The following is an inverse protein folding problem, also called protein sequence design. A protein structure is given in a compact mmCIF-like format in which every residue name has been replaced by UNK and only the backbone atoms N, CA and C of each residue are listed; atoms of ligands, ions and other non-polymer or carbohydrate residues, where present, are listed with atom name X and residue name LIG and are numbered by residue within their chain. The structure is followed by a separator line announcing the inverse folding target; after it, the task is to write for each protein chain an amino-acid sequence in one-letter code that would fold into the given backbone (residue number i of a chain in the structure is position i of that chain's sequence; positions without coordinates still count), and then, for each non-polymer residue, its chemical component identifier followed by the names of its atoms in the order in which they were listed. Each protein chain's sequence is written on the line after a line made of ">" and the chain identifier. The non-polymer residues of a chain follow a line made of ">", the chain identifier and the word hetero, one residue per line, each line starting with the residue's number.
data_IF_868090235966
#
_entry.id   IF_868090235966
#
_cell.length_a   1.000
_cell.length_b   1.000
_cell.length_c   1.000
_cell.angle_alpha   90.00
_cell.angle_beta   90.00
_cell.angle_gamma   90.00
#
_symmetry.space_group_name_H-M   'P 1'
#
loop_
_entity.id
_entity.type
_entity.pdbx_description
1 polymer ?
#
# COMPACT_ATOMS: atom_id res chain seq x y z
N UNK A 1 19.85 3.47 -14.63
CA UNK A 1 19.32 4.00 -15.64
C UNK A 1 18.17 3.25 -15.84
N UNK A 2 17.02 3.87 -16.80
CA UNK A 2 15.75 3.30 -16.99
C UNK A 2 16.02 1.90 -18.32
N UNK A 3 15.27 0.45 -18.03
CA UNK A 3 15.12 -0.53 -18.77
C UNK A 3 14.03 -0.66 -20.01
N UNK A 4 13.30 0.24 -19.77
CA UNK A 4 11.52 0.46 -20.26
C UNK A 4 12.60 1.42 -21.33
N UNK A 5 11.98 0.95 -22.79
CA UNK A 5 12.54 1.88 -24.30
C UNK A 5 11.57 2.97 -24.49
N UNK A 6 10.57 2.62 -24.44
CA UNK A 6 9.23 3.69 -24.56
C UNK A 6 9.09 4.88 -23.65
N UNK A 7 9.56 6.09 -24.22
CA UNK A 7 9.33 7.87 -23.85
C UNK A 7 7.79 7.25 -22.92
N UNK A 8 6.91 7.51 -24.01
CA UNK A 8 5.62 7.54 -23.31
C UNK A 8 5.95 6.44 -21.80
N UNK A 9 6.00 5.63 -21.72
CA UNK A 9 5.96 4.62 -20.76
C UNK A 9 6.79 5.50 -19.45
N UNK A 10 8.19 5.82 -20.13
CA UNK A 10 9.03 6.26 -19.28
C UNK A 10 8.34 7.88 -18.65
N UNK A 11 7.74 8.40 -19.03
CA UNK A 11 6.79 9.66 -18.49
C UNK A 11 5.64 8.99 -17.26
N UNK A 12 4.89 7.90 -18.35
CA UNK A 12 3.55 7.56 -17.48
C UNK A 12 4.22 6.99 -15.95
N UNK A 13 5.17 6.04 -16.07
CA UNK A 13 5.28 5.38 -14.83
C UNK A 13 6.27 6.29 -14.37
N UNK A 14 6.88 7.31 -14.48
CA UNK A 14 8.02 7.65 -13.71
C UNK A 14 7.05 8.76 -12.80
N UNK A 15 5.91 9.33 -13.58
CA UNK A 15 4.90 10.45 -13.20
C UNK A 15 4.46 9.46 -11.74
N UNK A 16 4.13 8.60 -12.01
CA UNK A 16 2.87 7.71 -11.52
C UNK A 16 4.24 7.20 -10.32
N UNK A 17 5.45 6.66 -9.88
CA UNK A 17 6.18 6.37 -9.35
C UNK A 17 6.61 8.25 -8.27
N UNK A 18 6.70 8.75 -8.79
CA UNK A 18 6.52 10.13 -7.96
C UNK A 18 5.53 9.95 -7.31
N UNK A 19 4.26 10.40 -8.20
CA UNK A 19 3.09 10.84 -7.05
C UNK A 19 3.21 9.97 -6.09
N UNK A 20 3.27 8.17 -6.27
CA UNK A 20 2.87 6.92 -5.36
C UNK A 20 4.07 7.37 -3.73
N UNK A 21 5.85 7.63 -4.58
CA UNK A 21 6.28 7.73 -3.70
C UNK A 21 6.01 9.22 -2.62
N UNK A 22 5.37 9.98 -3.04
CA UNK A 22 5.00 11.53 -2.51
C UNK A 22 4.53 11.22 -1.26
N UNK A 23 2.80 10.54 -1.88
CA UNK A 23 1.71 10.39 -0.94
C UNK A 23 2.44 9.18 -0.02
N UNK A 24 3.28 8.27 -0.28
CA UNK A 24 3.51 7.32 0.39
C UNK A 24 4.54 7.96 1.43
N UNK A 25 5.35 9.05 1.23
CA UNK A 25 6.87 9.34 2.18
C UNK A 25 5.58 10.48 3.51
N UNK A 26 4.76 10.93 2.54
CA UNK A 26 4.01 12.38 3.10
C UNK A 26 3.17 11.41 4.18
N UNK A 27 2.38 10.72 3.51
CA UNK A 27 1.28 9.88 4.28
C UNK A 27 1.71 9.14 6.19
N UNK A 28 3.04 8.07 5.23
CA UNK A 28 3.41 7.22 6.63
C UNK A 28 4.25 7.63 7.38
N UNK A 29 4.95 8.46 7.36
CA UNK A 29 5.66 9.70 8.27
C UNK A 29 4.59 10.89 8.84
N UNK A 30 4.38 11.28 8.37
CA UNK A 30 3.04 12.60 8.70
C UNK A 30 1.84 12.73 8.51
N UNK A 31 0.83 11.45 8.69
CA UNK A 31 -0.34 11.08 8.49
C UNK A 31 -1.15 11.97 9.58
N UNK A 32 -1.10 12.46 10.36
CA UNK A 32 -0.92 13.45 11.66
C UNK A 32 -1.11 14.65 11.31
N UNK A 33 0.15 15.19 10.76
CA UNK A 33 0.26 16.83 9.82
C UNK A 33 -0.39 16.88 9.18
N UNK A 34 -0.78 15.84 8.07
CA UNK A 34 -1.42 15.78 6.84
C UNK A 34 -3.06 16.17 7.31
N UNK A 35 -3.72 15.47 7.90
CA UNK A 35 -5.35 15.87 8.34
C UNK A 35 -5.17 17.08 8.99
N UNK A 36 -4.67 17.65 10.16
CA UNK A 36 -4.22 19.12 10.18
C UNK A 36 -3.62 19.77 9.67
N UNK A 37 -3.53 20.11 7.80
CA UNK A 37 -3.40 20.89 7.19
C UNK A 37 -1.89 21.67 7.26
N UNK A 38 -0.99 20.73 8.12
CA UNK A 38 0.36 21.30 8.56
C UNK A 38 0.67 22.31 9.84
N UNK A 39 -0.82 22.62 10.44
CA UNK A 39 -0.72 23.81 11.35
C UNK A 39 -0.40 23.16 12.79
N UNK A 40 -0.35 22.30 13.35
CA UNK A 40 0.16 21.70 14.01
C UNK A 40 1.55 20.84 14.24
N UNK A 41 1.92 20.25 12.82
CA UNK A 41 3.31 20.02 12.78
C UNK A 41 3.48 19.89 11.11
N UNK A 42 4.64 20.03 10.84
CA UNK A 42 5.17 19.91 9.61
C UNK A 42 4.70 18.82 8.75
N UNK A 43 4.26 19.25 6.98
CA UNK A 43 3.27 18.13 6.49
C UNK A 43 4.06 18.62 4.74
N UNK A 44 5.34 18.02 4.37
CA UNK A 44 5.20 17.56 3.11
C UNK A 44 4.29 18.19 2.34
N UNK A 45 3.51 17.16 2.27
CA UNK A 45 1.79 17.58 1.66
C UNK A 45 0.76 17.75 2.85
N UNK A 46 -0.34 18.96 2.94
CA UNK A 46 -1.20 19.20 3.54
C UNK A 46 -2.73 18.98 2.54
N UNK A 47 -3.47 18.65 3.34
CA UNK A 47 -4.83 18.66 3.15
C UNK A 47 -5.65 20.14 2.71
N UNK A 48 -4.93 21.86 2.97
CA UNK A 48 -5.43 22.39 2.74
C UNK A 48 -6.28 22.98 3.87
N UNK A 49 -6.65 22.17 4.95
CA UNK A 49 -7.63 22.85 5.95
C UNK A 49 -6.76 23.53 6.93
N UNK A 50 -7.16 25.10 7.35
CA UNK A 50 -6.61 25.58 7.79
C UNK A 50 -7.75 26.29 9.24
N UNK A 51 -8.97 25.51 9.47
CA UNK A 51 -9.27 26.30 10.80
C UNK A 51 -9.54 24.69 11.00
N UNK A 52 -10.03 24.35 12.60
CA UNK A 52 -10.38 23.68 13.50
C UNK A 52 -11.80 22.90 13.47
N UNK A 53 -12.83 23.80 13.05
CA UNK A 53 -13.84 23.73 12.90
C UNK A 53 -14.76 23.41 11.55
N UNK A 54 -13.41 22.59 11.05
CA UNK A 54 -13.74 21.76 9.59
C UNK A 54 -13.54 20.14 10.18
N UNK A 55 -15.31 20.13 9.12
CA UNK A 55 -15.40 18.29 9.33
C UNK A 55 -14.42 17.29 9.41
N UNK A 56 -13.21 17.25 8.77
CA UNK A 56 -12.15 16.93 8.48
C UNK A 56 -10.67 17.60 9.00
N UNK A 57 -10.49 18.37 10.02
CA UNK A 57 -9.87 18.80 10.54
C UNK A 57 -9.30 17.40 11.59
N UNK A 58 -8.18 17.14 11.22
CA UNK A 58 -7.23 16.45 12.21
C UNK A 58 -7.81 14.83 12.35
N UNK A 59 -8.91 14.22 10.73
CA UNK A 59 -9.63 13.18 11.04
C UNK A 59 -8.58 12.01 10.35
N UNK A 60 -8.56 10.81 10.86
CA UNK A 60 -7.85 9.68 10.47
C UNK A 60 -6.71 9.52 10.39
N UNK A 61 -5.49 10.47 10.60
CA UNK A 61 -4.07 10.30 10.99
C UNK A 61 -3.43 9.09 10.87
N UNK A 62 -3.97 7.94 11.56
CA UNK A 62 -3.66 6.63 11.45
C UNK A 62 -3.77 5.98 10.40
N UNK A 63 -5.50 5.82 10.06
CA UNK A 63 -5.40 5.91 8.16
C UNK A 63 -4.78 6.23 7.40
N UNK A 64 -4.54 7.32 7.34
CA UNK A 64 -3.78 7.49 6.76
C UNK A 64 -2.27 7.41 6.13
N UNK A 65 -1.72 7.41 7.53
CA UNK A 65 -0.39 6.70 7.96
C UNK A 65 0.04 5.35 6.73
N UNK A 66 -1.16 4.74 7.45
CA UNK A 66 -0.98 2.98 6.91
C UNK A 66 -1.19 3.30 5.15
N UNK A 67 -2.24 3.86 5.03
CA UNK A 67 -2.50 4.13 3.14
C UNK A 67 -1.31 4.55 2.24
N UNK A 68 0.14 5.87 3.66
CA UNK A 68 1.44 5.72 2.81
C UNK A 68 2.31 4.89 2.61
N UNK A 69 2.02 3.46 3.83
CA UNK A 69 2.31 2.22 3.85
C UNK A 69 2.42 1.48 2.44
N UNK A 70 0.84 1.53 2.51
CA UNK A 70 0.31 0.44 1.16
C UNK A 70 0.81 1.69 -0.33
N UNK A 71 0.95 2.61 -0.13
CA UNK A 71 1.38 3.60 -1.34
C UNK A 71 2.97 2.48 -1.44
N UNK A 72 4.09 2.85 -0.63
CA UNK A 72 4.93 2.65 -0.95
C UNK A 72 5.32 1.08 -1.00
N UNK A 73 4.72 0.09 -1.44
CA UNK A 73 5.11 -0.96 -1.90
C UNK A 73 4.44 -0.63 -3.55
N UNK A 74 3.49 -0.55 -3.78
CA UNK A 74 3.28 -0.09 -5.06
C UNK A 74 4.38 0.34 -5.71
N UNK A 75 4.89 2.08 -5.01
CA UNK A 75 6.19 2.70 -5.54
C UNK A 75 7.11 1.64 -5.64
N UNK A 76 7.64 0.63 -4.86
CA UNK A 76 8.38 -0.08 -5.21
C UNK A 76 8.70 -1.16 -6.42
N UNK A 77 6.97 -1.84 -6.34
CA UNK A 77 6.67 -2.21 -7.89
C UNK A 77 6.37 -1.65 -9.24
N UNK A 78 6.20 -0.25 -8.88
CA UNK A 78 6.22 0.55 -10.09
C UNK A 78 7.79 0.78 -10.63
N UNK A 79 8.75 0.81 -9.70
CA UNK A 79 10.10 1.32 -9.71
C UNK A 79 10.90 -0.39 -10.31
N UNK A 80 10.51 -1.03 -10.14
CA UNK A 80 10.91 -2.71 -10.58
C UNK A 80 10.52 -2.51 -11.70
N UNK A 81 9.42 -2.22 -12.43
CA UNK A 81 8.75 -1.97 -13.89
C UNK A 81 9.78 -1.01 -14.59
N UNK A 82 10.29 0.19 -14.01
CA UNK A 82 11.43 1.17 -14.81
C UNK A 82 12.52 0.90 -15.06
N UNK A 83 13.03 -0.34 -13.78
CA UNK A 83 14.72 -0.68 -13.71
C UNK A 83 14.38 -1.64 -14.48
N UNK A 84 13.38 -2.96 -13.85
CA UNK A 84 14.04 -4.37 -14.79
C UNK A 84 13.18 -4.47 -15.75
N UNK A 85 12.94 -3.57 -16.25
CA UNK A 85 11.99 -3.55 -17.77
C UNK A 85 10.47 -4.22 -18.10
N UNK A 86 9.83 -3.94 -18.90
CA UNK A 86 8.40 -3.87 -19.12
C UNK A 86 7.83 -5.91 -19.14
N UNK A 87 9.08 -6.60 -19.77
CA UNK A 87 8.28 -7.76 -19.88
C UNK A 87 7.81 -9.06 -18.57
N UNK A 88 6.51 -9.34 -19.23
CA UNK A 88 5.52 -9.61 -18.07
C UNK A 88 5.41 -9.01 -17.27
N UNK A 89 5.61 -8.02 -17.11
CA UNK A 89 4.78 -7.00 -15.55
C UNK A 89 3.38 -6.69 -15.72
N UNK A 90 2.43 -7.14 -16.26
CA UNK A 90 1.15 -7.48 -16.44
C UNK A 90 0.80 -7.54 -14.65
N UNK A 91 1.87 -8.53 -14.49
CA UNK A 91 1.31 -9.21 -13.49
C UNK A 91 1.67 -8.53 -11.83
N UNK A 92 1.92 -6.70 -12.43
CA UNK A 92 1.83 -5.82 -11.45
C UNK A 92 1.52 -5.13 -11.66
N UNK A 93 1.24 -4.46 -13.40
CA UNK A 93 -0.19 -3.53 -13.89
C UNK A 93 -1.06 -3.41 -13.49
N UNK A 94 -1.64 -4.85 -13.57
CA UNK A 94 -3.25 -5.42 -14.16
C UNK A 94 -3.62 -4.78 -12.68
N UNK A 95 -3.49 -5.79 -11.81
CA UNK A 95 -3.64 -5.77 -10.08
C UNK A 95 -3.81 -4.44 -9.37
N UNK A 96 -2.22 -3.57 -9.72
CA UNK A 96 -2.76 -2.20 -9.62
C UNK A 96 -3.39 -0.98 -9.94
N UNK A 97 -3.86 -1.35 -11.28
CA UNK A 97 -4.80 -0.50 -11.81
C UNK A 97 -6.34 -0.84 -11.15
N UNK A 98 -6.67 -1.75 -11.45
CA UNK A 98 -7.44 -2.26 -10.31
C UNK A 98 -7.81 -1.40 -9.25
N UNK A 99 -6.90 -1.45 -8.49
CA UNK A 99 -6.68 -0.92 -6.99
C UNK A 99 -7.09 0.56 -7.61
N UNK A 100 -6.20 1.34 -8.22
CA UNK A 100 -6.38 2.44 -8.65
C UNK A 100 -7.85 3.13 -8.83
N UNK A 101 -8.82 2.15 -9.62
CA UNK A 101 -9.91 2.88 -10.21
C UNK A 101 -10.75 2.53 -9.13
N UNK A 102 -10.52 0.81 -8.43
CA UNK A 102 -11.45 1.33 -6.65
C UNK A 102 -10.98 2.04 -6.20
N UNK A 103 -9.36 3.15 -6.16
CA UNK A 103 -9.58 4.22 -5.65
C UNK A 103 -10.17 5.70 -5.77
N UNK A 104 -9.73 5.47 -7.46
CA UNK A 104 -10.94 6.36 -7.96
C UNK A 104 -12.64 6.43 -7.34
N UNK A 105 -12.84 5.15 -7.57
CA UNK A 105 -14.72 5.01 -7.14
C UNK A 105 -14.56 5.34 -5.89
N UNK A 106 -13.77 5.12 -4.79
CA UNK A 106 -14.05 5.20 -3.59
C UNK A 106 -13.59 6.89 -3.58
N UNK A 107 -12.75 7.60 -4.02
CA UNK A 107 -12.71 9.00 -3.51
C UNK A 107 -13.46 9.80 -3.96
N UNK A 108 -14.12 9.79 -4.90
CA UNK A 108 -15.64 10.27 -5.56
C UNK A 108 -16.69 9.64 -4.99
N UNK A 109 -16.90 8.75 -4.36
CA UNK A 109 -18.13 8.60 -3.70
C UNK A 109 -18.60 8.38 -2.44
N UNK A 110 -17.17 9.01 -1.82
CA UNK A 110 -16.98 9.20 -0.30
C UNK A 110 -16.27 10.43 -0.01
N UNK A 111 -16.39 11.55 -0.93
CA UNK A 111 -15.63 12.59 -1.02
C UNK A 111 -16.51 13.38 0.12
N UNK A 112 -15.98 14.61 1.41
CA UNK A 112 -16.83 15.38 1.98
C UNK A 112 -16.39 16.78 1.16
N UNK A 113 -18.08 16.62 1.06
CA UNK A 113 -18.10 18.27 -0.24
C UNK A 113 -17.68 19.37 0.85
N UNK A 114 -18.30 19.53 2.71
CA UNK A 114 -18.38 19.98 3.73
C UNK A 114 -17.38 20.39 4.33
N UNK A 115 -16.07 20.34 3.61
CA UNK A 115 -14.94 20.21 4.18
C UNK A 115 -14.38 20.74 3.03
N UNK A 116 -13.50 21.61 3.99
CA UNK A 116 -12.28 23.21 2.92
C UNK A 116 -11.12 22.54 2.16
N UNK A 117 -11.56 20.58 2.33
CA UNK A 117 -10.48 19.96 1.57
C UNK A 117 -10.80 20.46 -0.05
N UNK A 118 -10.02 20.77 -0.76
CA UNK A 118 -10.34 20.99 -2.00
C UNK A 118 -10.50 20.00 -3.23
N UNK A 119 -10.90 19.89 -4.10
CA UNK A 119 -11.42 18.72 -4.91
C UNK A 119 -10.66 18.32 -6.08
N UNK A 120 -9.07 18.66 -5.45
CA UNK A 120 -8.37 18.57 -6.54
C UNK A 120 -7.54 16.93 -6.65
N UNK A 121 -8.15 16.09 -4.87
CA UNK A 121 -7.61 14.89 -4.74
C UNK A 121 -8.60 13.81 -5.97
N UNK A 122 -10.06 14.03 -5.86
CA UNK A 122 -10.60 14.02 -6.87
C UNK A 122 -10.12 13.59 -8.15
N UNK A 123 -9.69 14.57 -8.50
CA UNK A 123 -9.53 14.67 -10.21
C UNK A 123 -7.92 14.15 -10.00
N UNK A 124 -7.17 14.21 -9.06
CA UNK A 124 -5.58 13.63 -9.27
C UNK A 124 -5.76 12.32 -9.45
N UNK A 125 -6.77 11.72 -8.85
CA UNK A 125 -7.15 9.74 -8.72
C UNK A 125 -7.32 9.75 -10.20
N UNK A 126 -8.15 10.20 -10.74
CA UNK A 126 -8.59 10.01 -11.96
C UNK A 126 -6.98 9.70 -12.67
N UNK A 127 -6.18 10.94 -13.18
CA UNK A 127 -4.98 11.50 -13.76
C UNK A 127 -4.05 10.74 -13.06
N UNK A 128 -4.11 10.31 -12.58
CA UNK A 128 -3.00 8.94 -11.99
C UNK A 128 -3.13 7.90 -12.48
N UNK A 129 -4.68 7.35 -12.57
CA UNK A 129 -5.19 5.57 -13.12
C UNK A 129 -5.00 5.79 -14.56
N UNK A 130 -5.48 6.92 -14.98
CA UNK A 130 -5.64 7.35 -16.66
C UNK A 130 -3.71 7.08 -16.64
N UNK A 131 -3.10 8.02 -16.48
CA UNK A 131 -1.37 7.93 -16.67
C UNK A 131 -1.22 6.47 -16.62
N UNK A 132 -1.07 5.75 -15.10
CA UNK A 132 -0.80 4.35 -15.05
C UNK A 132 -0.89 3.35 -15.93
N UNK A 133 -2.46 3.37 -16.29
CA UNK A 133 -2.82 2.26 -17.46
C UNK A 133 -2.61 2.92 -19.01
N UNK A 134 -2.25 4.55 -18.90
CA UNK A 134 -1.48 4.83 -20.42
C UNK A 134 -0.19 4.17 -20.39
N UNK A 135 0.90 4.36 -19.20
CA UNK A 135 2.30 3.40 -18.94
C UNK A 135 2.00 2.09 -19.61
N UNK A 136 1.02 1.66 -18.96
CA UNK A 136 0.38 -0.23 -19.50
C UNK A 136 0.51 -0.12 -20.75
N UNK A 137 -0.50 0.54 -21.45
CA UNK A 137 -0.90 0.26 -23.06
C UNK A 137 0.53 0.67 -23.58
N UNK A 138 1.25 1.85 -23.35
CA UNK A 138 2.53 1.95 -24.38
C UNK A 138 3.35 1.25 -23.55
N UNK A 139 3.73 -0.24 -23.20
CA UNK A 139 4.80 -1.05 -22.87
C UNK A 139 4.08 -1.96 -23.54
N UNK A 140 2.77 -2.61 -24.17
CA UNK A 140 2.56 -3.84 -25.02
C UNK A 140 3.51 -4.19 -26.05
N UNK A 141 4.52 -3.09 -26.47
CA UNK A 141 5.43 -3.66 -27.98
C UNK A 141 7.14 -4.32 -27.15
N UNK A 142 6.87 -3.77 -26.06
CA UNK A 142 7.69 -4.24 -25.19
C UNK A 142 8.10 -5.50 -24.29
N UNK A 143 6.41 -6.44 -24.29
CA UNK A 143 6.38 -7.59 -24.11
C UNK A 143 5.87 -7.54 -22.72
N UNK A 144 5.18 -6.49 -22.13
CA UNK A 144 4.01 -6.42 -20.55
C UNK A 144 3.35 -7.41 -20.68
N UNK A 145 2.73 -7.97 -21.30
CA UNK A 145 1.68 -8.93 -21.73
C UNK A 145 2.32 -10.30 -22.15
N UNK A 146 3.55 -10.93 -22.08
CA UNK A 146 4.09 -11.82 -21.91
C UNK A 146 3.67 -12.94 -20.65
N UNK A 147 3.14 -13.93 -21.24
CA UNK A 147 2.60 -15.09 -20.21
C UNK A 147 1.35 -14.59 -20.05
N UNK A 148 0.85 -13.59 -20.46
CA UNK A 148 -0.78 -13.52 -19.46
C UNK A 148 -1.61 -14.72 -20.74
N UNK A 149 -1.18 -14.53 -22.01
CA UNK A 149 -2.07 -15.74 -22.97
C UNK A 149 -1.92 -17.44 -22.02
N UNK A 150 -1.14 -17.31 -21.10
CA UNK A 150 -0.84 -18.65 -20.88
C UNK A 150 -1.18 -18.96 -19.47
N UNK A 151 -1.58 -17.16 -19.00
CA UNK A 151 -2.25 -17.29 -17.50
C UNK A 151 -3.68 -18.25 -17.43
N UNK A 152 -3.78 -19.50 -16.47
CA UNK A 152 -4.77 -20.35 -16.87
C UNK A 152 -5.23 -20.31 -15.09
N UNK A 153 -5.74 -20.04 -14.24
CA UNK A 153 -6.33 -19.60 -12.86
C UNK A 153 -6.45 -20.86 -12.78
N UNK A 154 -5.73 -21.68 -11.41
CA UNK A 154 -5.55 -23.13 -10.42
C UNK A 154 -4.98 -23.15 -9.56
N UNK A 155 -4.97 -23.94 -8.15
CA UNK A 155 -3.80 -24.03 -7.14
C UNK A 155 -2.91 -24.69 -7.77
N UNK A 156 -1.76 -23.65 -7.64
CA UNK A 156 -0.47 -23.67 -8.73
C UNK A 156 0.71 -24.19 -7.41
N UNK A 157 0.34 -23.48 -6.63
CA UNK A 157 1.70 -23.64 -5.46
C UNK A 157 1.46 -25.28 -4.86
N UNK A 158 2.49 -25.75 -4.67
CA UNK A 158 3.03 -26.79 -4.36
C UNK A 158 3.04 -26.93 -2.95
N UNK A 159 3.63 -25.81 -2.15
CA UNK A 159 3.85 -26.12 -0.93
C UNK A 159 3.02 -25.78 0.01
N UNK A 160 1.84 -26.76 0.73
CA UNK A 160 1.14 -27.27 1.75
C UNK A 160 0.83 -25.29 2.66
N UNK A 161 2.48 -25.20 3.32
CA UNK A 161 1.98 -24.14 4.30
C UNK A 161 2.09 -23.04 3.44
N UNK A 162 2.88 -22.52 2.80
CA UNK A 162 2.95 -21.58 1.56
C UNK A 162 1.27 -21.30 0.90
N UNK A 163 0.99 -22.41 0.51
CA UNK A 163 -0.91 -22.56 -0.33
C UNK A 163 -1.65 -21.96 0.97
N UNK A 164 -1.73 -22.39 2.30
CA UNK A 164 -2.65 -22.26 3.49
C UNK A 164 -2.45 -20.64 2.98
N UNK A 165 -1.19 -20.16 3.58
CA UNK A 165 -0.83 -18.73 3.69
C UNK A 165 -1.52 -17.68 2.45
N UNK A 166 -0.94 -18.21 1.62
CA UNK A 166 -1.42 -17.07 0.99
C UNK A 166 -3.46 -17.35 0.02
N UNK A 167 -4.08 -18.76 0.75
CA UNK A 167 -5.32 -18.63 0.96
C UNK A 167 -6.14 -17.19 1.66
N UNK A 168 -5.08 -17.31 3.53
CA UNK A 168 -5.48 -16.53 4.24
C UNK A 168 -5.26 -14.92 3.62
N UNK A 169 -4.26 -14.53 2.80
CA UNK A 169 -3.98 -13.72 2.53
C UNK A 169 -4.96 -13.09 1.79
N UNK A 170 -5.45 -13.69 0.97
CA UNK A 170 -6.85 -13.59 -0.24
C UNK A 170 -7.79 -13.45 0.75
N UNK A 171 -8.27 -14.28 1.24
CA UNK A 171 -9.55 -14.34 2.55
C UNK A 171 -9.58 -12.87 3.06
N UNK A 172 -8.43 -13.11 3.99
CA UNK A 172 -8.52 -11.94 4.73
C UNK A 172 -8.40 -10.58 3.75
N UNK A 173 -7.86 -10.24 3.17
CA UNK A 173 -7.76 -9.24 1.66
C UNK A 173 -8.81 -8.90 1.30
N UNK A 174 -9.39 -9.92 0.68
CA UNK A 174 -10.85 -9.64 -0.14
C UNK A 174 -12.07 -9.26 1.22
N UNK A 175 -11.91 -9.95 2.86
CA UNK A 175 -12.61 -9.48 3.38
C UNK A 175 -12.43 -7.94 3.65
N UNK A 176 -11.42 -7.21 4.08
CA UNK A 176 -11.02 -6.24 4.45
C UNK A 176 -10.97 -4.93 3.16
N UNK A 177 -10.72 -5.58 1.67
CA UNK A 177 -10.75 -4.37 0.81
C UNK A 177 -11.95 -4.45 0.22
N UNK A 178 -13.08 -5.22 0.26
CA UNK A 178 -14.52 -5.21 -0.07
C UNK A 178 -15.17 -3.89 1.00
N UNK A 179 -15.14 -4.92 2.25
CA UNK A 179 -16.07 -3.54 2.59
C UNK A 179 -15.35 -2.56 3.13
N UNK A 180 -14.01 -1.99 3.08
CA UNK A 180 -13.95 -0.72 2.94
C UNK A 180 -13.98 0.12 2.01
N UNK A 181 -13.75 -0.64 0.66
CA UNK A 181 -14.66 0.41 -0.37
C UNK A 181 -15.87 0.54 -0.65
N UNK A 182 -16.63 -0.16 -0.01
CA UNK A 182 -18.26 -0.27 -0.31
C UNK A 182 -19.36 0.05 0.78
N UNK A 183 -18.79 -0.03 1.63
CA UNK A 183 -19.35 0.34 2.99
C UNK A 183 -18.36 1.00 4.22
N UNK A 184 -17.14 1.54 4.09
CA UNK A 184 -16.29 2.45 4.80
C UNK A 184 -17.20 3.22 6.11
N UNK A 185 -18.25 3.44 5.82
CA UNK A 185 -19.31 4.14 7.62
C UNK A 185 -19.25 2.88 8.17
N UNK A 186 -20.14 1.53 8.14
CA UNK A 186 -20.00 0.87 8.71
C UNK A 186 -18.56 0.34 9.57
N UNK A 187 -17.36 0.25 8.59
CA UNK A 187 -16.25 -0.15 9.35
C UNK A 187 -15.86 0.96 10.41
N UNK A 188 -15.82 2.14 10.20
CA UNK A 188 -15.54 3.61 11.16
C UNK A 188 -16.79 2.66 11.83
N UNK A 189 -17.75 2.94 11.91
CA UNK A 189 -18.88 2.34 13.39
C UNK A 189 -18.49 1.47 14.23
N UNK A 190 -18.01 0.28 13.21
CA UNK A 190 -17.31 -0.92 13.93
C UNK A 190 -15.77 -0.45 14.95
N UNK A 191 -15.09 0.26 14.33
CA UNK A 191 -13.65 0.53 14.94
C UNK A 191 -14.24 1.95 15.97
N UNK A 192 -15.33 2.59 16.04
CA UNK A 192 -15.31 3.64 16.98
C UNK A 192 -16.84 3.89 17.26
N UNK A 193 -17.22 3.08 17.92
CA UNK A 193 -18.60 3.14 18.16
C UNK A 193 -19.02 4.13 19.23
N UNK A 194 -20.31 4.58 19.06
CA UNK A 194 -20.83 5.87 19.83
C UNK A 194 -20.79 6.02 20.82
N UNK A 195 -20.35 5.01 21.98
CA UNK A 195 -20.02 4.98 23.56
C UNK A 195 -18.53 4.80 23.82
N UNK A 196 -17.65 5.29 22.90
CA UNK A 196 -16.07 5.09 22.98
C UNK A 196 -15.50 6.19 23.87
N UNK A 197 -14.80 5.83 24.72
CA UNK A 197 -14.49 6.94 25.79
C UNK A 197 -12.71 6.78 25.63
N UNK A 198 -12.39 6.32 25.51
CA UNK A 198 -10.81 6.50 24.45
C UNK A 198 -10.66 8.04 24.12
N UNK A 199 -8.86 7.87 23.92
CA UNK A 199 -8.90 9.58 23.81
C UNK A 199 -8.34 9.93 22.01
N UNK A 200 -9.60 10.05 21.46
CA UNK A 200 -9.53 10.40 20.28
C UNK A 200 -9.05 11.79 20.60
N UNK A 201 -8.00 12.88 19.40
CA UNK A 201 -7.44 14.12 19.66
C UNK A 201 -7.57 14.74 18.24
N UNK A 202 -8.94 15.43 17.54
CA UNK A 202 -8.76 15.86 16.10
C UNK A 202 -7.18 17.16 16.72
N UNK A 203 -7.22 18.24 17.18
CA UNK A 203 -5.70 18.59 17.43
C UNK A 203 -4.80 17.62 17.12
N UNK A 204 -4.74 16.29 17.49
CA UNK A 204 -3.13 15.76 17.60
C UNK A 204 -3.39 14.72 16.27
N UNK A 205 -4.41 15.06 15.36
CA UNK A 205 -4.76 14.21 13.80
C UNK A 205 -5.61 12.89 14.14
N UNK A 206 -5.90 12.38 15.68
CA UNK A 206 -5.90 11.27 16.10
C UNK A 206 -7.64 11.46 15.74
N UNK A 207 -8.06 12.23 15.43
CA UNK A 207 -9.82 12.08 15.26
C UNK A 207 -10.34 10.63 13.92
N UNK A 208 -11.39 10.23 14.29
CA UNK A 208 -12.17 9.00 13.33
C UNK A 208 -11.66 9.12 12.06
N UNK A 209 -11.41 7.94 11.48
CA UNK A 209 -11.11 8.52 10.06
C UNK A 209 -12.45 8.33 9.35
N UNK A 210 -12.31 9.71 8.10
CA UNK A 210 -13.52 9.85 7.17
C UNK A 210 -13.76 8.49 6.26
N UNK A 211 -14.82 8.73 5.82
CA UNK A 211 -15.24 7.15 4.42
C UNK A 211 -14.28 7.17 3.58
N UNK A 212 -13.82 8.32 2.47
CA UNK A 212 -12.67 8.97 2.06
C UNK A 212 -11.26 7.50 2.49
N UNK A 213 -11.18 8.17 3.49
CA UNK A 213 -9.54 7.28 3.84
C UNK A 213 -9.59 6.21 3.71
N UNK A 214 -10.88 5.59 4.63
CA UNK A 214 -11.28 3.56 4.37
C UNK A 214 -11.19 3.40 3.31
N UNK A 215 -11.83 4.30 2.34
CA UNK A 215 -12.26 3.16 0.87
C UNK A 215 -11.02 3.39 -0.10
N UNK A 216 -10.15 4.41 0.51
CA UNK A 216 -8.49 4.80 0.03
C UNK A 216 -7.86 3.19 0.32
N UNK A 217 -8.11 3.09 1.06
CA UNK A 217 -7.43 2.04 2.22
C UNK A 217 -8.01 0.49 1.62
N UNK A 218 -8.84 0.39 1.35
CA UNK A 218 -9.60 -1.05 1.05
C UNK A 218 -8.74 -1.21 -0.53
N UNK A 219 -9.27 -0.22 -1.25
CA UNK A 219 -8.93 -0.28 -2.76
C UNK A 219 -7.11 -0.29 -2.80
N UNK A 220 -6.41 0.36 -1.75
CA UNK A 220 -4.72 -0.56 -1.57
C UNK A 220 -4.44 -1.75 -1.40
N UNK A 221 -5.53 -2.12 -0.46
CA UNK A 221 -5.27 -3.53 0.13
C UNK A 221 -5.51 -4.53 -0.93
N UNK A 222 -6.85 -3.88 -1.77
CA UNK A 222 -6.88 -4.84 -3.10
C UNK A 222 -5.76 -5.22 -3.84
N UNK A 223 -4.69 -4.30 -4.38
CA UNK A 223 -3.24 -4.53 -4.82
C UNK A 223 -3.21 -5.97 -4.48
N UNK A 224 -2.54 -5.31 -3.17
CA UNK A 224 -1.72 -6.64 -2.43
C UNK A 224 -2.58 -8.04 -2.41
N UNK A 225 -3.97 -8.11 -2.19
CA UNK A 225 -4.66 -8.96 -2.21
C UNK A 225 -4.84 -10.09 -4.02
N UNK A 226 -4.76 -8.88 -4.81
CA UNK A 226 -4.74 -9.57 -6.21
C UNK A 226 -3.40 -10.12 -6.11
N UNK A 227 -2.26 -9.71 -5.96
CA UNK A 227 -1.28 -10.36 -6.64
C UNK A 227 -0.43 -11.38 -5.44
N UNK A 228 -1.19 -11.79 -4.15
CA UNK A 228 -1.37 -12.61 -3.14
C UNK A 228 -1.91 -13.63 -3.99
N UNK A 229 -2.82 -13.28 -4.56
CA UNK A 229 -4.33 -14.34 -5.77
C UNK A 229 -3.59 -14.91 -6.59
N UNK A 230 -2.74 -13.85 -7.18
CA UNK A 230 -1.71 -14.07 -8.39
C UNK A 230 -0.68 -15.51 -8.40
N UNK A 231 -0.48 -15.19 -7.35
CA UNK A 231 0.99 -15.92 -6.62
C UNK A 231 0.50 -17.51 -6.46
N UNK A 232 -0.83 -17.38 -5.78
CA UNK A 232 -1.68 -18.53 -5.58
C UNK A 232 -2.08 -19.47 -6.79
N UNK A 233 -2.22 -18.82 -7.49
CA UNK A 233 -3.60 -18.74 -8.85
C UNK A 233 -2.41 -19.43 -10.14
N UNK A 234 -1.51 -18.96 -10.06
CA UNK A 234 -0.38 -18.92 -11.45
C UNK A 234 0.98 -19.81 -10.62
N UNK A 235 1.16 -19.99 -9.34
CA UNK A 235 2.36 -20.62 -9.16
C UNK A 235 3.11 -19.55 -8.65
N UNK A 236 4.23 -19.63 -7.94
CA UNK A 236 5.32 -18.69 -7.35
C UNK A 236 6.72 -18.86 -8.40
N UNK A 237 6.82 -19.26 -9.69
CA UNK A 237 7.86 -18.88 -10.63
C UNK A 237 8.09 -17.43 -10.99
N UNK A 238 8.94 -16.54 -10.85
CA UNK A 238 9.03 -15.65 -11.31
C UNK A 238 8.45 -14.13 -10.41
N UNK A 239 7.38 -14.57 -9.31
CA UNK A 239 6.56 -13.58 -8.66
C UNK A 239 7.01 -12.81 -7.41
N UNK A 240 8.93 -13.13 -7.41
CA UNK A 240 9.33 -11.97 -6.30
C UNK A 240 8.69 -10.52 -6.86
N UNK A 241 8.59 -9.76 -7.70
CA UNK A 241 8.46 -8.74 -8.04
C UNK A 241 6.96 -8.43 -7.60
N UNK A 242 5.95 -9.29 -7.30
CA UNK A 242 4.94 -8.66 -6.68
C UNK A 242 5.33 -9.23 -5.22
N UNK A 243 5.71 -10.30 -4.50
CA UNK A 243 5.95 -10.74 -3.42
C UNK A 243 6.92 -9.85 -2.43
N UNK A 244 8.18 -9.52 -2.81
CA UNK A 244 8.51 -8.68 -2.16
C UNK A 244 8.34 -7.19 -2.13
N UNK A 245 8.16 -6.15 -2.93
CA UNK A 245 7.44 -5.30 -3.01
C UNK A 245 5.72 -5.43 -1.29
N UNK A 246 5.34 -6.18 -1.58
CA UNK A 246 4.37 -6.87 -0.18
C UNK A 246 4.96 -6.80 1.34
N UNK A 247 6.35 -7.59 1.42
CA UNK A 247 7.37 -7.69 2.07
C UNK A 247 7.82 -6.26 2.64
N UNK A 248 8.55 -5.81 1.88
CA UNK A 248 8.69 -4.26 2.24
C UNK A 248 7.15 -3.23 3.07
N UNK A 249 6.10 -3.13 2.19
CA UNK A 249 5.02 -3.09 3.04
C UNK A 249 4.76 -3.38 4.50
N UNK A 250 4.45 -4.57 4.28
CA UNK A 250 4.10 -5.40 5.71
C UNK A 250 5.46 -4.99 6.91
N UNK A 251 6.16 -5.13 6.77
CA UNK A 251 7.28 -4.97 7.22
C UNK A 251 7.02 -3.67 7.94
N UNK A 252 7.01 -2.68 7.10
CA UNK A 252 6.91 -1.18 7.09
C UNK A 252 5.62 -1.21 8.02
N UNK A 253 4.39 -1.45 7.55
CA UNK A 253 3.19 -1.38 8.42
C UNK A 253 2.98 -1.97 10.16
N UNK A 254 3.74 -2.79 10.17
CA UNK A 254 3.94 -3.65 11.61
C UNK A 254 5.01 -2.97 12.24
N UNK A 255 6.14 -2.64 11.76
CA UNK A 255 7.47 -1.86 12.51
C UNK A 255 6.74 -0.26 12.66
N UNK A 256 5.70 0.60 12.07
CA UNK A 256 4.86 1.93 12.08
C UNK A 256 4.03 1.97 13.16
N UNK A 257 3.20 0.27 13.53
CA UNK A 257 2.18 -0.16 14.18
C UNK A 257 2.63 0.00 15.33
N UNK A 258 3.51 -0.58 15.74
CA UNK A 258 4.23 -1.04 17.05
C UNK A 258 4.45 -0.12 17.68
N UNK A 259 5.78 1.07 16.73
CA UNK A 259 5.99 2.83 17.16
C UNK A 259 4.92 3.00 18.06
N UNK A 260 4.02 3.07 17.06
CA UNK A 260 2.85 4.19 17.08
C UNK A 260 2.05 3.80 18.28
N UNK A 261 2.13 2.55 18.49
CA UNK A 261 1.26 1.61 19.94
C UNK A 261 2.23 2.61 21.20
N UNK A 262 3.30 2.27 20.90
CA UNK A 262 4.49 2.73 22.14
C UNK A 262 4.37 4.51 22.46
N UNK A 263 4.21 4.98 21.35
CA UNK A 263 3.91 6.58 21.32
C UNK A 263 2.50 6.93 21.57
N UNK A 264 1.67 6.25 21.43
CA UNK A 264 0.12 6.35 22.24
C UNK A 264 -0.44 7.23 20.35
N UNK A 265 -0.05 6.60 19.44
CA UNK A 265 -0.69 7.10 18.41
C UNK A 265 -1.27 6.19 17.63
N UNK A 266 -1.36 5.34 17.89
CA UNK A 266 -2.11 3.98 16.96
C UNK A 266 -3.59 4.05 17.32
N UNK A 267 -4.39 3.84 16.64
CA UNK A 267 -5.59 3.36 16.56
C UNK A 267 -5.85 2.06 17.42
N UNK A 268 -6.33 2.22 18.61
CA UNK A 268 -6.82 1.53 19.89
C UNK A 268 -8.08 1.20 20.33
N UNK A 269 -9.04 2.06 19.53
CA UNK A 269 -10.30 2.83 20.17
C UNK A 269 -11.40 1.63 20.55
N UNK A 270 -10.94 0.62 20.11
CA UNK A 270 -12.09 -0.95 19.95
C UNK A 270 -11.68 -2.17 19.70
N UNK A 271 -12.36 -3.20 20.38
CA UNK A 271 -11.25 -4.47 20.18
C UNK A 271 -11.32 -4.84 18.31
N UNK A 272 -12.62 -4.12 18.11
CA UNK A 272 -12.23 -4.03 16.05
C UNK A 272 -10.88 -3.07 15.43
N UNK A 273 -10.33 -2.42 16.32
CA UNK A 273 -9.18 -1.46 16.16
C UNK A 273 -7.88 -2.54 16.35
N UNK A 274 -8.26 -3.10 17.62
CA UNK A 274 -7.02 -4.15 18.12
C UNK A 274 -7.36 -5.20 17.16
N UNK A 275 -8.13 -5.96 16.49
CA UNK A 275 -8.34 -7.02 15.36
C UNK A 275 -7.73 -6.49 14.10
N UNK A 276 -7.62 -5.55 13.78
CA UNK A 276 -7.17 -4.49 12.87
C UNK A 276 -5.71 -4.50 12.87
N UNK A 277 -5.23 -3.89 13.75
CA UNK A 277 -3.93 -4.24 14.36
C UNK A 277 -2.99 -5.55 14.63
N UNK A 278 -3.63 -6.54 15.32
CA UNK A 278 -3.25 -7.59 15.10
C UNK A 278 -3.12 -8.06 14.16
N UNK A 279 -4.51 -8.18 12.80
CA UNK A 279 -4.25 -8.76 12.12
C UNK A 279 -3.09 -8.04 10.70
N UNK A 280 -2.49 -6.98 11.03
CA UNK A 280 -1.78 -6.49 9.99
C UNK A 280 -0.46 -7.44 10.70
N UNK A 281 0.13 -7.26 11.79
CA UNK A 281 0.98 -7.82 12.35
C UNK A 281 0.85 -9.56 11.37
N UNK A 282 -0.24 -10.58 11.36
CA UNK A 282 -0.57 -12.09 10.48
C UNK A 282 -0.12 -11.89 9.39
N UNK A 283 -0.71 -10.31 8.89
CA UNK A 283 -0.61 -10.54 7.18
C UNK A 283 0.97 -10.62 7.00
N UNK A 284 1.47 -9.70 7.55
CA UNK A 284 3.77 -9.41 7.67
C UNK A 284 3.98 -11.18 7.60
N UNK A 285 3.68 -11.66 8.43
CA UNK A 285 4.47 -13.06 8.56
C UNK A 285 3.39 -13.89 7.84
N UNK A 286 2.34 -13.90 7.27
CA UNK A 286 2.09 -15.02 5.75
C UNK A 286 2.46 -14.28 4.50
N UNK A 287 2.72 -13.08 4.08
CA UNK A 287 3.73 -12.88 3.39
C UNK A 287 5.28 -13.38 2.75
N UNK A 288 6.08 -13.35 4.17
CA UNK A 288 7.28 -13.80 4.62
C UNK A 288 7.31 -15.61 4.58
N UNK A 289 6.00 -15.92 5.16
CA UNK A 289 6.11 -17.51 5.45
C UNK A 289 6.14 -17.74 3.43
N UNK A 290 5.13 -17.34 3.27
CA UNK A 290 4.59 -17.61 1.27
C UNK A 290 5.94 -17.05 0.75
N UNK A 291 6.56 -16.06 0.82
CA UNK A 291 8.39 -15.73 0.45
C UNK A 291 9.45 -16.39 0.43
N UNK A 292 9.24 -17.06 1.41
CA UNK A 292 10.36 -17.65 2.13
C UNK A 292 10.15 -19.39 1.55
N UNK A 293 8.97 -20.03 1.85
CA UNK A 293 8.74 -21.04 1.34
C UNK A 293 8.65 -21.54 -0.10
N UNK A 294 8.16 -20.59 -0.83
CA UNK A 294 7.89 -20.39 -2.30
C UNK A 294 9.59 -20.27 -3.08
N UNK A 295 10.24 -19.93 -2.15
CA UNK A 295 11.58 -20.23 -3.00
C UNK A 295 12.37 -21.09 -4.06
N UNK A 296 12.05 -22.55 -2.94
CA UNK A 296 11.72 -23.71 -4.02
C UNK A 296 11.12 -24.29 -4.83
N UNK A 297 10.06 -23.35 -4.95
CA UNK A 297 9.28 -23.27 -6.57
C UNK A 297 9.35 -22.11 -7.09
N UNK A 298 10.96 -21.21 -7.09
CA UNK A 298 11.50 -20.51 -7.96
C UNK A 298 10.31 -19.29 -7.99
N UNK A 299 10.30 -18.92 -6.99
CA UNK A 299 9.79 -17.28 -6.52
C UNK A 299 10.47 -16.27 -7.17
N UNK A 300 11.97 -16.10 -6.69
CA UNK A 300 13.52 -15.75 -7.24
C UNK A 300 13.38 -15.85 -9.09
N UNK A 301 13.19 -16.95 -9.42
CA UNK A 301 13.38 -17.12 -10.71
C UNK A 301 13.30 -15.91 -12.03
N UNK A 302 14.35 -15.43 -12.36
CA UNK A 302 14.47 -14.64 -13.64
C UNK A 302 14.65 -13.19 -12.74
N UNK A 303 14.84 -13.32 -11.66
CA UNK A 303 15.16 -12.25 -10.89
C UNK A 303 16.36 -10.90 -11.24
N UNK A 304 15.79 -9.66 -11.03
CA UNK A 304 17.38 -9.09 -11.88
C UNK A 304 17.64 -7.83 -10.51
N UNK A 305 18.45 -7.53 -10.54
CA UNK A 305 19.05 -6.13 -9.95
C UNK A 305 19.34 -5.01 -11.01
N UNK A 306 19.05 -3.87 -11.07
CA UNK A 306 19.71 -3.07 -12.37
C UNK A 306 19.62 -3.53 -13.36
N UNK A 307 18.62 -4.40 -13.88
CA UNK A 307 18.44 -5.23 -15.32
C UNK A 307 19.56 -6.88 -15.40
N UNK A 308 20.57 -6.36 -13.92
CA UNK A 308 21.29 -7.62 -13.98
C UNK A 308 21.26 -8.95 -13.29
N UNK A 309 21.31 -10.05 -13.80
CA UNK A 309 21.08 -11.49 -13.05
C UNK A 309 21.55 -11.39 -11.72
N UNK A 310 20.94 -11.69 -10.81
CA UNK A 310 21.12 -12.23 -8.56
C UNK A 310 21.64 -13.28 -8.96
N UNK A 311 22.96 -13.38 -8.61
CA UNK A 311 23.67 -14.67 -8.39
C UNK A 311 23.76 -14.85 -6.71
N UNK A 312 23.71 -14.16 -5.92
CA UNK A 312 23.38 -14.57 -4.56
C UNK A 312 21.94 -14.64 -3.67
N UNK A 313 21.66 -15.77 -3.52
CA UNK A 313 20.21 -15.92 -3.17
C UNK A 313 19.87 -15.38 -1.60
N UNK A 314 21.22 -15.30 -1.29
CA UNK A 314 20.95 -14.01 0.01
C UNK A 314 20.57 -12.71 -0.06
N UNK A 315 21.16 -12.39 -0.75
CA UNK A 315 21.08 -10.88 -1.61
C UNK A 315 19.85 -10.04 -0.96
N UNK A 316 18.55 -10.33 -1.22
CA UNK A 316 16.95 -9.93 -0.70
C UNK A 316 16.82 -10.10 0.80
N UNK A 317 17.19 -11.30 1.05
CA UNK A 317 17.09 -11.06 3.03
C UNK A 317 17.90 -10.45 3.59
N UNK A 318 19.15 -10.37 3.08
CA UNK A 318 19.87 -9.52 3.59
C UNK A 318 19.20 -7.45 3.63
N UNK A 319 18.94 -7.18 2.23
CA UNK A 319 18.29 -6.14 2.15
C UNK A 319 17.29 -6.24 2.73
N UNK A 320 16.20 -7.16 2.74
CA UNK A 320 14.87 -7.01 3.88
C UNK A 320 15.34 -6.59 5.00
N UNK A 321 15.93 -7.34 5.51
CA UNK A 321 16.53 -7.11 7.00
C UNK A 321 17.28 -5.73 7.87
N UNK A 322 18.28 -5.19 6.44
CA UNK A 322 18.95 -3.79 6.39
C UNK A 322 17.25 -2.55 6.53
N UNK A 323 16.44 -2.96 5.51
CA UNK A 323 15.57 -2.20 5.49
C UNK A 323 14.54 -1.77 6.56
N UNK A 324 14.12 -3.20 7.07
CA UNK A 324 13.58 -3.04 8.17
C UNK A 324 14.31 -2.30 9.57
N UNK A 325 15.34 -2.80 9.60
CA UNK A 325 16.40 -2.00 10.24
C UNK A 325 15.99 -0.33 10.44
N UNK A 326 16.28 0.13 8.84
CA UNK A 326 16.48 1.98 8.81
C UNK A 326 15.09 2.20 8.26
N UNK A 327 13.65 1.17 8.71
CA UNK A 327 12.87 2.16 8.66
C UNK A 327 12.40 2.13 9.99
N UNK A 328 12.72 1.03 11.02
CA UNK A 328 12.44 0.95 12.55
C UNK A 328 12.90 2.52 13.04
N UNK A 329 14.30 2.94 12.58
CA UNK A 329 14.86 3.54 12.89
C UNK A 329 14.03 5.02 12.49
N UNK A 330 13.86 4.80 11.07
CA UNK A 330 13.18 6.58 10.69
C UNK A 330 11.94 6.45 11.16
N UNK A 331 10.70 5.87 11.97
CA UNK A 331 9.66 5.87 12.42
C UNK A 331 10.14 6.20 14.16
N UNK A 332 10.81 5.75 14.71
CA UNK A 332 11.39 6.11 16.24
C UNK A 332 12.09 7.43 15.78
N UNK A 333 13.00 7.85 15.01
CA UNK A 333 12.82 8.96 15.06
C UNK A 333 11.99 10.52 14.18
N UNK A 334 11.15 10.13 13.46
CA UNK A 334 10.22 10.55 13.50
C UNK A 334 9.34 10.77 14.66
N UNK A 335 9.24 9.85 15.52
CA UNK A 335 8.42 10.19 16.90
C UNK A 335 9.06 10.94 17.67
N UNK A 336 10.70 10.56 17.67
CA UNK A 336 11.29 11.09 19.04
C UNK A 336 11.46 12.05 18.70
N UNK A 337 12.38 12.49 17.34
CA UNK A 337 12.58 14.57 17.54
C UNK A 337 12.14 15.53 16.44
N UNK A 338 10.30 14.43 15.98
CA UNK A 338 9.79 15.47 15.04
C UNK A 338 8.21 15.79 16.19
N UNK A 339 7.90 14.98 16.54
CA UNK A 339 6.73 14.99 17.77
C UNK A 339 5.44 14.49 17.13
N UNK A 340 5.77 13.93 15.92
CA UNK A 340 4.38 13.16 15.52
C UNK A 340 4.65 11.70 15.79
#
# INVERSE_FOLDING_TARGET
>A
MFKIESMPAKICLGFSALMFLLYSVSFMFFGECYVTGGEVCFAPLDNGITVDTDPAFGMGGPETAFNGVLFFGIFISTMLILFEGARGKWIIMLPSSLGLISMTFGVWNYWNDESMAGPLPKYMSIIVTLIYIGGYVSLRSEGVNEGLSDFKPGLKVKDKIAMISLILLVLAGLFYSIRMIFTPNDVIAEGFPANYEGSLSTAAGLGTPLPTQVSVTGSLILVYTLWSALVLMDGASGKWAVLHPSAFAFITATASLYIALIAGTARNASEANQMDALTGAVVMLLVLISYFRLKGEGMEDGMTFMGKPVEDESGFTNSLLLFALIIGALFTINVVLLGS
#
